data_IF_525588349309
#
_entry.id   IF_525588349309
#
_cell.length_a   1.000
_cell.length_b   1.000
_cell.length_c   1.000
_cell.angle_alpha   90.00
_cell.angle_beta   90.00
_cell.angle_gamma   90.00
#
_symmetry.space_group_name_H-M   'P 1'
#
loop_
_entity.id
_entity.type
_entity.pdbx_description
1 polymer ?
#
# COMPACT_ATOMS: atom_id res chain seq x y z
N UNK A 1 0.38 7.66 -50.05
CA UNK A 1 2.23 8.16 -50.32
C UNK A 1 3.34 8.61 -49.24
N UNK A 2 1.97 9.33 -47.79
CA UNK A 2 2.42 9.99 -46.60
C UNK A 2 2.26 8.74 -46.21
N UNK A 3 2.50 7.43 -45.94
CA UNK A 3 2.90 6.29 -45.03
C UNK A 3 3.97 6.36 -44.95
N UNK A 4 5.17 6.03 -45.96
CA UNK A 4 6.41 5.83 -46.18
C UNK A 4 7.23 6.59 -45.23
N UNK A 5 6.76 8.18 -45.06
CA UNK A 5 8.11 8.87 -44.82
C UNK A 5 7.58 9.00 -42.73
N UNK A 6 6.21 8.54 -42.13
CA UNK A 6 6.16 8.73 -41.02
C UNK A 6 6.93 7.32 -40.29
N UNK A 7 6.95 6.49 -41.29
CA UNK A 7 7.40 5.29 -40.42
C UNK A 7 8.79 4.97 -40.46
N UNK A 8 9.24 6.14 -41.21
CA UNK A 8 10.66 6.36 -41.29
C UNK A 8 11.05 6.84 -40.40
N UNK A 9 10.67 8.29 -39.99
CA UNK A 9 11.01 8.91 -38.48
C UNK A 9 10.72 8.40 -37.18
N UNK A 10 9.74 7.82 -37.33
CA UNK A 10 9.58 6.89 -35.80
C UNK A 10 10.83 5.84 -35.52
N UNK A 11 10.78 5.06 -36.66
CA UNK A 11 12.10 4.13 -36.33
C UNK A 11 13.15 5.07 -36.07
N UNK A 12 13.95 6.03 -36.61
CA UNK A 12 15.06 6.85 -36.29
C UNK A 12 14.98 6.93 -35.05
N UNK A 13 13.70 7.90 -34.44
CA UNK A 13 13.53 8.00 -33.37
C UNK A 13 13.77 6.66 -32.07
N UNK A 14 13.16 6.06 -32.35
CA UNK A 14 13.55 4.34 -31.65
C UNK A 14 14.99 3.99 -31.60
N UNK A 15 15.53 4.16 -32.62
CA UNK A 15 17.03 3.39 -32.67
C UNK A 15 17.65 4.50 -31.82
N UNK A 16 17.52 5.84 -31.82
CA UNK A 16 18.07 6.80 -30.69
C UNK A 16 17.85 6.47 -29.73
N UNK A 17 16.68 5.85 -29.21
CA UNK A 17 16.06 6.17 -27.78
C UNK A 17 16.38 5.00 -27.38
N UNK A 18 16.74 3.94 -28.06
CA UNK A 18 17.28 2.50 -27.65
C UNK A 18 18.75 2.63 -26.76
N UNK A 19 19.22 3.51 -27.44
CA UNK A 19 20.91 4.38 -26.68
C UNK A 19 20.90 4.46 -25.72
N UNK A 20 19.81 5.09 -25.23
CA UNK A 20 19.07 5.19 -23.85
C UNK A 20 18.17 4.78 -23.01
N UNK A 21 18.02 3.32 -23.74
CA UNK A 21 16.45 2.64 -22.78
C UNK A 21 15.57 3.46 -22.49
N UNK A 22 15.02 4.25 -23.66
CA UNK A 22 13.88 4.83 -23.47
C UNK A 22 13.02 4.41 -24.32
N UNK A 23 13.11 3.30 -25.27
CA UNK A 23 12.09 2.95 -26.37
C UNK A 23 10.76 3.15 -26.19
N UNK A 24 10.36 2.50 -24.87
CA UNK A 24 8.78 2.40 -24.39
C UNK A 24 8.07 4.00 -24.26
N UNK A 25 9.14 4.68 -24.13
CA UNK A 25 8.83 6.21 -24.16
C UNK A 25 8.57 6.68 -25.14
N UNK A 26 9.28 6.67 -26.15
CA UNK A 26 8.94 6.57 -27.61
C UNK A 26 7.77 6.28 -28.46
N UNK A 27 7.72 4.57 -27.91
CA UNK A 27 6.23 3.86 -28.69
C UNK A 27 4.96 4.96 -27.60
N UNK A 28 4.78 4.80 -26.68
CA UNK A 28 3.67 5.11 -25.93
C UNK A 28 3.68 6.95 -26.75
N UNK A 29 4.33 8.02 -26.79
CA UNK A 29 4.02 8.64 -27.36
C UNK A 29 4.12 8.77 -29.23
N UNK A 30 4.45 7.84 -29.77
CA UNK A 30 3.74 7.74 -30.84
C UNK A 30 2.93 7.01 -31.22
N UNK A 31 1.89 6.03 -29.98
CA UNK A 31 0.94 5.40 -30.34
C UNK A 31 -0.06 6.05 -31.31
N UNK A 32 -0.44 7.03 -31.62
CA UNK A 32 -1.63 7.73 -32.04
C UNK A 32 -1.23 7.99 -33.29
N UNK A 33 -0.02 8.62 -33.62
CA UNK A 33 0.84 8.53 -35.31
C UNK A 33 1.16 7.13 -35.55
N UNK A 34 1.88 6.58 -35.07
CA UNK A 34 2.18 5.95 -35.65
C UNK A 34 1.71 4.17 -35.54
N UNK A 35 0.89 3.34 -36.36
CA UNK A 35 0.02 2.41 -36.16
C UNK A 35 0.58 0.96 -35.86
N UNK A 36 2.28 0.88 -35.90
CA UNK A 36 2.89 -0.37 -35.16
C UNK A 36 3.15 0.09 -33.56
N UNK A 37 3.46 1.54 -33.34
CA UNK A 37 3.26 1.61 -31.74
C UNK A 37 2.10 1.55 -31.60
N UNK A 38 0.77 1.98 -31.74
CA UNK A 38 -0.15 1.90 -31.70
C UNK A 38 -0.93 0.86 -31.21
N UNK A 39 -0.39 -0.67 -32.29
CA UNK A 39 -0.43 -2.16 -32.16
C UNK A 39 0.60 -2.45 -30.76
N UNK A 40 1.58 -1.97 -30.97
CA UNK A 40 2.27 -2.30 -29.39
C UNK A 40 2.05 -1.97 -28.45
N UNK A 41 1.20 -0.19 -27.83
CA UNK A 41 0.32 -0.20 -26.87
C UNK A 41 -1.15 -0.91 -26.71
N UNK A 42 -1.65 -1.20 -27.55
CA UNK A 42 -2.58 -2.12 -27.58
C UNK A 42 -2.27 -3.77 -26.82
N UNK A 43 -1.32 -4.53 -27.55
CA UNK A 43 -0.59 -5.76 -27.00
C UNK A 43 -0.19 -5.76 -25.58
N UNK A 44 0.11 -4.30 -25.46
CA UNK A 44 0.79 -4.14 -24.13
C UNK A 44 -0.18 -3.46 -22.95
N UNK A 45 -1.19 -3.08 -23.01
CA UNK A 45 -2.36 -2.85 -22.35
C UNK A 45 -3.33 -4.41 -21.92
N UNK A 46 -2.85 -5.18 -22.96
CA UNK A 46 -3.89 -6.14 -23.07
C UNK A 46 -3.13 -6.97 -22.15
N UNK A 47 -2.08 -7.23 -22.17
CA UNK A 47 -1.08 -7.78 -21.12
C UNK A 47 -0.74 -7.60 -19.97
N UNK A 48 -0.48 -6.31 -19.56
CA UNK A 48 -1.17 -5.14 -18.44
C UNK A 48 -2.53 -5.71 -17.55
N UNK A 49 -3.40 -5.65 -18.39
CA UNK A 49 -5.04 -6.22 -18.08
C UNK A 49 -4.52 -7.74 -17.44
N UNK A 50 -3.83 -8.27 -18.11
CA UNK A 50 -3.80 -10.12 -17.91
C UNK A 50 -3.59 -10.45 -16.94
N UNK A 51 -1.82 -9.99 -16.65
CA UNK A 51 -1.03 -9.72 -15.03
C UNK A 51 -2.06 -9.72 -13.94
N UNK A 52 -3.32 -8.33 -14.33
CA UNK A 52 -4.23 -7.90 -13.09
C UNK A 52 -4.72 -8.71 -12.82
N UNK A 53 -5.37 -9.49 -13.91
CA UNK A 53 -6.28 -10.93 -14.12
C UNK A 53 -5.48 -11.64 -13.43
N UNK A 54 -4.17 -12.29 -12.99
CA UNK A 54 -3.58 -13.67 -13.07
C UNK A 54 -3.33 -12.48 -11.29
N UNK A 55 -2.89 -12.13 -10.59
CA UNK A 55 -3.03 -11.26 -9.60
C UNK A 55 -4.74 -11.30 -8.89
N UNK A 56 -5.43 -10.88 -9.51
CA UNK A 56 -7.02 -11.09 -8.96
C UNK A 56 -6.80 -12.30 -8.46
N UNK A 57 -7.17 -13.61 -9.39
CA UNK A 57 -6.88 -15.01 -9.30
C UNK A 57 -6.33 -15.03 -7.87
N UNK A 58 -4.84 -15.03 -7.79
CA UNK A 58 -3.69 -15.20 -6.56
C UNK A 58 -4.38 -14.75 -5.17
N UNK A 59 -4.69 -13.25 -5.70
CA UNK A 59 -5.33 -13.12 -4.31
C UNK A 59 -6.90 -12.93 -3.70
N UNK A 60 -7.11 -13.36 -5.13
CA UNK A 60 -9.32 -13.36 -4.60
C UNK A 60 -9.31 -11.66 -3.84
N UNK A 61 -8.92 -10.48 -4.60
CA UNK A 61 -9.11 -9.38 -3.34
C UNK A 61 -10.99 -9.19 -3.70
N UNK A 62 -11.69 -9.34 -2.41
CA UNK A 62 -13.03 -9.25 -2.69
C UNK A 62 -13.20 -7.69 -2.54
N UNK A 63 -12.31 -6.77 -1.80
CA UNK A 63 -12.59 -5.00 -1.73
C UNK A 63 -12.14 -5.00 -2.71
N UNK A 64 -11.79 -4.93 -4.20
CA UNK A 64 -11.40 -5.22 -5.74
C UNK A 64 -9.40 -4.91 -5.53
N UNK A 65 -9.23 -4.78 -7.02
CA UNK A 65 -7.96 -4.60 -7.65
C UNK A 65 -7.93 -3.24 -7.26
N UNK A 66 -6.51 -2.73 -6.82
CA UNK A 66 -5.80 -0.90 -7.08
C UNK A 66 -4.62 -1.19 -7.60
N UNK A 67 -4.74 -0.46 -8.85
CA UNK A 67 -3.56 -0.31 -10.24
C UNK A 67 -3.02 0.90 -9.56
N UNK A 68 -2.03 0.99 -9.45
CA UNK A 68 -0.66 2.39 -9.09
C UNK A 68 0.63 1.96 -9.45
N UNK A 69 0.33 2.99 -9.70
CA UNK A 69 2.64 3.85 -10.28
C UNK A 69 1.98 4.14 -11.63
N UNK A 70 3.26 4.94 -12.05
CA UNK A 70 3.64 5.60 -13.45
C UNK A 70 2.99 5.13 -14.34
N UNK A 71 2.91 3.84 -14.69
CA UNK A 71 2.42 3.33 -15.87
C UNK A 71 1.07 3.71 -16.38
N UNK A 72 -0.13 3.16 -15.12
CA UNK A 72 -1.15 3.58 -15.45
C UNK A 72 -1.76 4.97 -15.33
N UNK A 73 -1.35 6.32 -14.45
CA UNK A 73 -1.24 7.45 -14.85
C UNK A 73 -0.76 8.28 -16.23
N UNK A 74 0.21 7.32 -16.57
CA UNK A 74 0.37 7.62 -17.98
C UNK A 74 -0.05 7.70 -19.25
N UNK A 75 -0.71 6.20 -18.86
CA UNK A 75 -1.92 5.42 -19.69
C UNK A 75 -3.27 5.58 -19.99
N UNK A 76 -3.73 6.67 -19.26
CA UNK A 76 -5.18 6.53 -18.77
C UNK A 76 -6.03 6.39 -19.74
N UNK A 77 -5.81 7.00 -20.84
CA UNK A 77 -6.82 7.48 -22.55
C UNK A 77 -6.94 5.86 -23.26
N UNK A 78 -5.31 4.80 -22.81
CA UNK A 78 -5.64 3.53 -23.19
C UNK A 78 -6.13 2.06 -22.19
N UNK A 79 -6.53 2.85 -21.36
CA UNK A 79 -6.87 2.05 -19.96
C UNK A 79 -8.64 2.46 -19.83
N UNK A 80 -9.57 3.28 -20.35
CA UNK A 80 -10.37 3.89 -20.75
C UNK A 80 -10.85 3.86 -19.05
N UNK A 81 -10.25 4.81 -18.46
CA UNK A 81 -10.38 5.21 -17.23
C UNK A 81 -11.67 6.00 -16.83
N UNK A 82 -12.06 5.91 -15.87
CA UNK A 82 -13.53 7.04 -16.00
C UNK A 82 -14.04 7.17 -14.38
N UNK A 83 -13.82 8.63 -14.31
CA UNK A 83 -14.90 9.41 -12.74
C UNK A 83 -16.06 8.18 -12.74
N UNK A 84 -16.61 7.81 -11.31
CA UNK A 84 -17.79 7.33 -11.07
C UNK A 84 -18.94 7.93 -11.75
N UNK A 85 -19.71 7.46 -12.63
CA UNK A 85 -21.14 7.52 -12.75
C UNK A 85 -21.72 8.17 -11.59
N UNK A 86 -22.16 9.34 -11.15
CA UNK A 86 -23.59 10.31 -11.03
C UNK A 86 -24.28 10.74 -11.67
N UNK A 87 -25.41 9.92 -12.38
CA UNK A 87 -26.55 10.22 -13.25
C UNK A 87 -26.12 10.82 -14.41
N UNK A 88 -25.71 10.07 -15.77
CA UNK A 88 -26.20 10.38 -16.93
C UNK A 88 -25.65 11.25 -17.85
N UNK A 89 -24.66 11.58 -17.42
CA UNK A 89 -23.68 13.49 -17.58
C UNK A 89 -22.06 12.56 -17.68
N UNK A 90 -21.30 11.82 -18.32
CA UNK A 90 -19.93 12.01 -18.55
C UNK A 90 -19.48 12.88 -18.61
N UNK A 91 -19.10 13.82 -17.25
CA UNK A 91 -18.31 14.93 -17.40
C UNK A 91 -16.88 14.49 -16.85
N UNK A 92 -15.56 14.66 -17.63
CA UNK A 92 -14.37 14.53 -16.88
C UNK A 92 -14.44 15.81 -16.34
N UNK A 93 -14.58 15.46 -15.01
CA UNK A 93 -14.60 16.83 -14.40
C UNK A 93 -13.21 16.38 -13.28
N UNK A 94 -12.28 17.61 -14.13
CA UNK A 94 -11.35 17.68 -13.32
C UNK A 94 -10.93 17.59 -12.16
N UNK A 95 -9.34 17.20 -11.66
CA UNK A 95 -8.61 17.07 -10.41
C UNK A 95 -9.11 16.68 -9.51
N UNK A 96 -10.27 16.47 -8.88
CA UNK A 96 -10.88 15.44 -7.60
C UNK A 96 -10.74 14.51 -7.57
N UNK A 97 -11.45 13.12 -8.52
CA UNK A 97 -11.66 11.93 -8.42
C UNK A 97 -10.85 10.90 -8.03
N UNK A 98 -10.03 10.78 -6.64
CA UNK A 98 -8.87 10.46 -5.93
C UNK A 98 -8.78 9.02 -6.29
N UNK A 99 -9.69 7.92 -6.45
CA UNK A 99 -9.86 6.58 -7.34
C UNK A 99 -10.87 6.98 -8.49
N UNK A 100 -10.23 6.20 -9.63
CA UNK A 100 -11.30 6.52 -10.51
C UNK A 100 -11.86 4.39 -11.25
N UNK A 101 -12.91 4.52 -11.44
CA UNK A 101 -13.22 2.84 -12.00
C UNK A 101 -12.62 3.05 -13.31
N UNK A 102 -12.15 1.61 -13.51
CA UNK A 102 -11.93 1.61 -14.92
C UNK A 102 -13.64 0.82 -15.51
N UNK A 103 -13.59 1.31 -16.77
CA UNK A 103 -14.60 0.84 -17.47
C UNK A 103 -14.75 -0.70 -17.55
N UNK A 104 -15.86 -1.04 -17.88
CA UNK A 104 -16.02 -2.42 -17.73
C UNK A 104 -15.86 -2.90 -19.72
N UNK A 105 -15.61 -2.62 -19.77
CA UNK A 105 -14.87 -2.55 -21.76
C UNK A 105 -13.86 -2.17 -22.08
N UNK A 106 -12.35 -2.48 -22.68
CA UNK A 106 -11.62 -2.37 -23.01
C UNK A 106 -10.39 -3.09 -23.18
N UNK A 107 -9.30 -3.06 -23.78
CA UNK A 107 -8.63 -3.92 -24.03
C UNK A 107 -8.09 -4.44 -22.73
N UNK A 108 -7.62 -3.44 -21.84
CA UNK A 108 -7.00 -3.95 -20.34
C UNK A 108 -8.19 -4.90 -19.99
N UNK A 109 -9.57 -4.69 -19.57
CA UNK A 109 -10.60 -5.42 -18.66
C UNK A 109 -10.91 -6.84 -19.85
N UNK A 110 -10.44 -6.60 -21.26
CA UNK A 110 -10.70 -8.00 -21.90
C UNK A 110 -9.24 -9.18 -21.43
N UNK A 111 -8.07 -8.25 -21.11
CA UNK A 111 -6.86 -9.17 -21.27
C UNK A 111 -7.04 -9.53 -19.30
N UNK A 112 -7.75 -8.67 -18.73
CA UNK A 112 -7.72 -9.35 -17.08
C UNK A 112 -9.15 -10.34 -16.84
N UNK A 113 -10.19 -10.47 -18.11
CA UNK A 113 -11.09 -11.73 -17.98
C UNK A 113 -10.41 -12.74 -18.68
N UNK A 114 -9.75 -12.31 -19.83
CA UNK A 114 -9.20 -13.39 -20.39
C UNK A 114 -8.46 -14.45 -19.26
N UNK A 115 -9.13 -15.60 -18.42
CA UNK A 115 -8.54 -16.35 -17.95
C UNK A 115 -9.24 -17.95 -17.67
N UNK A 116 -9.87 -18.12 -18.93
CA UNK A 116 -10.66 -19.14 -19.67
C UNK A 116 -12.28 -19.63 -18.24
N UNK A 117 -11.81 -21.14 -18.01
CA UNK A 117 -12.82 -21.06 -16.67
C UNK A 117 -12.67 -20.39 -15.67
N UNK A 118 -11.92 -19.86 -15.05
CA UNK A 118 -11.71 -18.35 -14.29
C UNK A 118 -12.06 -17.30 -14.24
N UNK A 119 -12.45 -17.39 -15.43
CA UNK A 119 -13.18 -15.46 -16.04
C UNK A 119 -14.52 -15.26 -15.01
N UNK A 120 -15.33 -16.28 -14.40
CA UNK A 120 -16.17 -15.63 -13.72
C UNK A 120 -15.76 -15.45 -11.72
N UNK A 121 -14.77 -15.99 -11.60
CA UNK A 121 -14.11 -15.38 -10.90
C UNK A 121 -13.55 -14.19 -10.83
N UNK A 122 -12.71 -13.76 -12.07
CA UNK A 122 -12.36 -12.30 -12.16
C UNK A 122 -13.26 -11.22 -12.47
N UNK A 123 -14.43 -11.56 -13.11
CA UNK A 123 -15.43 -10.55 -13.46
C UNK A 123 -16.07 -9.62 -12.10
N UNK A 124 -16.43 -10.49 -11.37
CA UNK A 124 -17.04 -9.76 -10.21
C UNK A 124 -15.79 -8.59 -9.27
N UNK A 125 -14.79 -8.99 -9.12
CA UNK A 125 -13.56 -7.85 -8.56
C UNK A 125 -13.57 -6.37 -9.68
N UNK A 126 -13.82 -5.81 -8.29
CA UNK A 126 -13.76 -4.58 -9.14
C UNK A 126 -11.97 -4.10 -9.28
N UNK A 127 -12.03 -3.12 -10.31
CA UNK A 127 -10.29 -2.23 -10.38
C UNK A 127 -10.29 -1.48 -10.36
N UNK A 128 -9.58 -0.28 -9.79
CA UNK A 128 -9.36 0.97 -9.30
C UNK A 128 -8.18 0.95 -9.96
N UNK A 129 -7.94 2.45 -10.43
CA UNK A 129 -6.51 3.24 -11.03
C UNK A 129 -6.67 4.38 -10.06
N UNK A 130 -5.33 4.81 -9.28
CA UNK A 130 -5.02 5.31 -8.28
C UNK A 130 -4.17 6.35 -9.01
N UNK A 131 -4.19 7.49 -9.31
CA UNK A 131 -3.02 8.60 -9.96
C UNK A 131 -2.03 9.47 -9.17
N UNK A 132 -2.46 9.42 -8.10
CA UNK A 132 -1.77 9.98 -7.16
C UNK A 132 0.03 9.54 -7.03
N UNK A 133 0.81 10.28 -7.32
CA UNK A 133 2.05 10.28 -7.20
C UNK A 133 2.73 10.13 -5.98
N UNK A 134 2.18 10.71 -4.93
CA UNK A 134 2.46 10.43 -3.44
C UNK A 134 2.13 9.32 -3.02
N UNK A 135 1.52 8.15 -3.44
CA UNK A 135 0.70 6.95 -2.13
C UNK A 135 2.06 6.49 -1.47
N UNK A 136 3.17 6.30 -2.23
CA UNK A 136 4.33 5.77 -1.22
C UNK A 136 4.85 6.92 0.00
N UNK A 137 4.52 8.40 -0.48
CA UNK A 137 4.98 9.04 1.04
C UNK A 137 3.81 9.07 1.89
N UNK A 138 2.34 9.18 1.46
CA UNK A 138 1.33 9.01 2.07
C UNK A 138 1.39 7.67 2.87
N UNK A 139 1.92 6.62 2.69
CA UNK A 139 1.87 4.99 3.11
C UNK A 139 2.67 5.43 4.09
N UNK A 140 3.85 5.84 4.27
CA UNK A 140 4.80 5.57 5.23
C UNK A 140 4.88 6.90 5.60
N UNK A 141 3.96 8.00 6.29
CA UNK A 141 3.81 8.63 6.60
C UNK A 141 2.28 8.62 7.43
N UNK A 142 1.17 7.68 7.29
CA UNK A 142 0.23 7.19 8.04
C UNK A 142 1.16 5.95 8.67
N UNK A 143 2.04 5.09 7.97
CA UNK A 143 2.08 4.37 9.52
C UNK A 143 3.63 4.91 10.68
N UNK A 144 3.93 5.30 9.97
CA UNK A 144 5.05 6.87 11.19
C UNK A 144 3.97 7.03 12.22
N UNK A 145 2.75 7.48 11.82
CA UNK A 145 1.88 8.47 12.60
C UNK A 145 1.14 7.21 13.26
N UNK A 146 0.87 6.47 13.06
CA UNK A 146 0.68 5.17 14.15
C UNK A 146 1.45 4.76 14.57
N UNK A 147 2.62 4.32 14.38
CA UNK A 147 3.58 3.95 15.06
C UNK A 147 3.85 4.95 16.31
N UNK A 148 3.80 5.78 16.30
CA UNK A 148 3.69 7.31 17.44
C UNK A 148 2.61 7.24 18.28
N UNK A 149 1.38 7.38 17.34
CA UNK A 149 -0.29 7.12 18.28
C UNK A 149 0.12 5.84 19.33
N UNK A 150 0.52 4.66 19.05
CA UNK A 150 0.46 2.90 19.97
C UNK A 150 1.45 3.51 20.90
N UNK A 151 2.99 3.89 20.39
CA UNK A 151 4.19 4.27 21.11
C UNK A 151 3.50 5.05 22.62
N UNK A 152 2.38 6.05 22.36
CA UNK A 152 1.94 7.02 23.61
C UNK A 152 0.77 6.04 23.82
N UNK A 153 0.12 5.61 23.49
CA UNK A 153 -1.05 4.84 24.14
C UNK A 153 -0.06 3.75 25.30
N UNK A 154 0.89 3.05 24.52
CA UNK A 154 1.60 2.22 25.47
C UNK A 154 2.13 2.75 26.58
N UNK A 155 2.80 3.99 26.45
CA UNK A 155 3.24 4.86 27.90
C UNK A 155 1.93 5.25 28.68
N UNK A 156 0.81 5.78 28.25
CA UNK A 156 -0.14 5.76 29.13
C UNK A 156 -0.80 5.04 29.98
N UNK A 157 -0.82 3.37 28.96
CA UNK A 157 -1.22 2.53 29.83
C UNK A 157 -0.51 2.01 30.76
N UNK A 158 1.21 2.24 30.73
CA UNK A 158 2.28 1.99 32.05
C UNK A 158 1.78 2.97 32.93
N UNK A 159 1.54 4.31 32.86
CA UNK A 159 1.39 5.24 34.01
C UNK A 159 0.41 5.23 35.15
N UNK A 160 -0.90 4.54 33.75
CA UNK A 160 -1.95 3.80 34.76
C UNK A 160 -1.99 2.43 35.00
N UNK A 161 -1.02 1.72 35.01
CA UNK A 161 -1.00 0.83 35.95
C UNK A 161 -0.35 0.77 36.73
N UNK A 162 0.27 1.82 37.11
CA UNK A 162 1.41 2.40 38.33
C UNK A 162 -0.03 3.12 39.85
N UNK A 163 -1.05 3.59 38.95
CA UNK A 163 -1.80 4.24 39.80
C UNK A 163 -2.82 3.10 39.75
N UNK A 164 -3.23 2.22 39.41
CA UNK A 164 -4.12 1.05 39.84
C UNK A 164 -3.98 0.04 40.79
N UNK A 165 -2.21 0.50 41.18
CA UNK A 165 -1.62 -0.17 42.29
C UNK A 165 -1.57 0.78 43.93
N UNK A 166 -1.84 1.89 43.39
CA UNK A 166 -1.85 2.99 44.09
C UNK A 166 -3.30 3.01 44.96
N UNK A 167 -4.88 2.41 44.21
CA UNK A 167 -5.74 3.37 44.64
C UNK A 167 -6.60 2.46 45.67
N UNK A 168 -6.06 1.29 46.17
CA UNK A 168 -6.63 -0.11 47.16
C UNK A 168 -6.22 0.30 48.32
N UNK A 169 -6.07 2.08 48.70
CA UNK A 169 -5.44 2.24 50.24
C UNK A 169 -6.32 3.67 50.69
N UNK A 170 -7.63 3.86 50.27
CA UNK A 170 -8.05 4.52 50.96
C UNK A 170 -9.20 4.67 52.10
N UNK A 171 -9.10 4.18 53.51
CA UNK A 171 -10.24 4.00 53.69
C UNK A 171 -10.14 3.79 55.24
N UNK A 172 -10.26 4.80 55.86
CA UNK A 172 -10.58 5.47 56.91
C UNK A 172 -10.27 4.98 58.53
N UNK A 173 -9.97 5.91 59.78
CA UNK A 173 -9.92 5.67 61.06
C UNK A 173 -8.81 5.80 61.87
N UNK A 174 -8.45 7.41 61.84
CA UNK A 174 -7.89 7.55 63.38
C UNK A 174 -6.59 7.12 63.98
N UNK A 175 -5.74 8.33 64.73
CA UNK A 175 -4.70 8.78 65.85
C UNK A 175 -3.94 8.19 65.82
N UNK A 176 -2.86 8.52 65.77
CA UNK A 176 -1.55 9.15 66.85
C UNK A 176 -0.25 8.38 67.02
N UNK A 177 0.85 9.46 66.69
CA UNK A 177 2.08 8.97 67.08
C UNK A 177 2.68 8.09 66.62
N UNK A 178 4.37 8.43 65.94
CA UNK A 178 5.62 7.30 66.01
C UNK A 178 5.67 7.41 64.48
N UNK A 179 6.95 7.49 64.38
CA UNK A 179 7.95 7.34 62.69
C UNK A 179 7.58 5.79 62.50
N UNK A 180 7.87 5.38 61.30
CA UNK A 180 7.08 3.96 61.04
C UNK A 180 8.39 3.38 59.38
N UNK A 181 9.34 3.15 60.11
CA UNK A 181 10.21 2.26 58.95
C UNK A 181 9.98 1.46 57.48
N UNK A 182 9.20 2.10 57.36
CA UNK A 182 8.55 1.59 55.85
C UNK A 182 9.44 1.29 54.31
N UNK A 183 10.56 2.71 54.58
CA UNK A 183 11.63 2.34 53.54
C UNK A 183 12.28 1.95 53.56
N UNK A 184 12.66 0.95 54.33
CA UNK A 184 14.05 -0.16 54.50
C UNK A 184 13.71 -1.72 53.46
N UNK A 185 12.25 -1.51 53.62
CA UNK A 185 11.84 -3.37 53.01
C UNK A 185 12.02 -3.79 52.06
N UNK A 186 11.33 -2.26 50.84
CA UNK A 186 11.75 -2.27 49.40
C UNK A 186 13.15 -2.76 48.90
N UNK A 187 14.40 -2.74 49.47
CA UNK A 187 15.84 -2.69 48.44
C UNK A 187 16.11 -4.05 49.33
N UNK A 188 15.80 -4.60 50.20
CA UNK A 188 16.23 -5.99 50.65
C UNK A 188 15.47 -7.04 49.38
N UNK A 189 14.54 -6.99 49.03
CA UNK A 189 13.82 -8.05 48.08
C UNK A 189 14.74 -7.66 46.89
N UNK A 190 14.55 -6.48 46.50
CA UNK A 190 15.06 -6.89 44.59
C UNK A 190 16.74 -7.14 45.18
N UNK A 191 17.66 -7.08 45.84
CA UNK A 191 18.73 -7.70 45.92
C UNK A 191 18.74 -9.00 46.45
N UNK A 192 17.94 -9.37 46.60
CA UNK A 192 17.93 -11.22 47.07
C UNK A 192 17.84 -11.63 45.98
N UNK A 193 16.23 -11.17 45.08
CA UNK A 193 16.47 -11.92 43.59
C UNK A 193 17.41 -12.15 42.43
N UNK A 194 17.84 -10.81 42.41
CA UNK A 194 18.75 -10.65 41.32
C UNK A 194 20.23 -11.55 41.69
N UNK A 195 20.43 -12.42 43.10
CA UNK A 195 21.61 -12.91 43.46
C UNK A 195 21.11 -14.10 43.04
N UNK A 196 19.87 -14.59 43.59
CA UNK A 196 19.77 -16.24 43.20
C UNK A 196 19.36 -16.31 41.61
N UNK A 197 19.10 -15.26 40.84
CA UNK A 197 19.40 -15.65 39.47
C UNK A 197 20.22 -15.96 38.64
N UNK A 198 21.45 -15.45 39.39
CA UNK A 198 22.20 -15.22 38.75
C UNK A 198 23.58 -16.66 39.45
N UNK A 199 22.96 -17.06 40.61
CA UNK A 199 23.77 -18.40 41.11
C UNK A 199 22.74 -19.29 40.66
N UNK A 200 21.70 -19.80 39.92
CA UNK A 200 21.02 -20.64 39.01
C UNK A 200 21.18 -20.68 37.69
N UNK A 201 21.47 -19.84 36.89
CA UNK A 201 22.31 -19.54 35.62
C UNK A 201 23.82 -19.93 35.69
N UNK A 202 24.40 -20.03 36.69
CA UNK A 202 25.48 -20.47 36.57
C UNK A 202 25.74 -21.92 37.12
N UNK A 203 25.04 -22.18 37.65
CA UNK A 203 24.99 -23.86 37.76
C UNK A 203 24.29 -25.25 36.80
N UNK A 204 23.88 -23.92 36.04
CA UNK A 204 23.16 -24.73 34.69
C UNK A 204 24.31 -25.16 33.65
N UNK A 205 25.68 -24.05 33.79
CA UNK A 205 26.65 -24.43 32.55
C UNK A 205 28.03 -25.29 33.35
N UNK A 206 27.58 -25.85 34.08
CA UNK A 206 28.81 -26.67 35.06
C UNK A 206 28.21 -28.72 34.75
N UNK A 207 26.83 -28.69 34.13
CA UNK A 207 26.19 -29.78 33.95
C UNK A 207 26.70 -30.30 32.29
#
# INVERSE_FOLDING_TARGET
ETSNLEDKETTKQIEKAAVDNQEGKVISKNAESDRLCKMTMDLFIEAYGAEAGSCALKFTPLGGLYLSGGLTSKNMGLIDVVDTVEDGKTTISGAEARQLTIRSHGRFMEGLRDKGRLSSVVRNIPVYAILDEDLGKRGAHYVAVKLLYNNQQSSLSLSSKQEQSKEEKVGVGKSDGGASVLSMVSAAALVCTATLVVATVLRRKQM
#
